data_IF_945116722601
#
_entry.id   IF_945116722601
#
_cell.length_a   1.000
_cell.length_b   1.000
_cell.length_c   1.000
_cell.angle_alpha   90.00
_cell.angle_beta   90.00
_cell.angle_gamma   90.00
#
_symmetry.space_group_name_H-M   'P 1'
#
loop_
_entity.id
_entity.type
_entity.pdbx_description
1 polymer ?
#
# COMPACT_ATOMS: atom_id res chain seq x y z
N UNK A 1 -18.37 1.60 13.25
CA UNK A 1 -17.37 0.51 14.31
C UNK A 1 -16.57 1.66 14.85
N UNK A 2 -16.06 0.94 15.97
CA UNK A 2 -15.38 1.89 17.12
C UNK A 2 -13.44 1.63 16.41
N UNK A 3 -12.71 2.95 16.09
CA UNK A 3 -11.96 2.79 15.23
C UNK A 3 -10.25 2.79 16.78
N UNK A 4 -9.71 2.01 17.08
CA UNK A 4 -8.02 2.70 17.42
C UNK A 4 -7.03 3.01 16.50
N UNK A 5 -6.60 4.14 16.71
CA UNK A 5 -5.48 4.58 15.61
C UNK A 5 -4.50 4.61 16.65
N UNK A 6 -3.16 3.92 15.98
CA UNK A 6 -2.16 2.99 16.52
C UNK A 6 -0.77 4.74 15.59
N UNK A 7 -0.97 5.43 16.34
CA UNK A 7 -0.02 6.44 15.45
C UNK A 7 -1.37 7.67 15.23
N UNK A 8 -0.56 8.98 15.77
CA UNK A 8 -1.75 10.07 15.56
C UNK A 8 -0.86 11.16 14.66
N UNK A 9 0.02 11.22 13.93
CA UNK A 9 0.52 11.76 12.75
C UNK A 9 -0.46 12.20 12.04
N UNK A 10 0.45 12.48 10.67
CA UNK A 10 -0.91 13.39 9.43
C UNK A 10 -1.57 12.33 8.78
N UNK A 11 -1.27 11.00 8.80
CA UNK A 11 -2.02 9.82 7.78
C UNK A 11 -2.71 9.67 9.65
N UNK A 12 -2.65 9.37 10.75
CA UNK A 12 -4.09 9.56 11.25
C UNK A 12 -5.09 10.13 11.77
N UNK A 13 -4.90 11.38 11.35
CA UNK A 13 -5.36 12.45 11.37
C UNK A 13 -6.44 12.44 10.21
N UNK A 14 -5.92 12.50 9.15
CA UNK A 14 -6.58 12.74 7.43
C UNK A 14 -7.53 11.09 7.83
N UNK A 15 -7.00 9.86 8.48
CA UNK A 15 -7.75 8.27 8.45
C UNK A 15 -9.28 8.92 9.61
N UNK A 16 -8.56 9.83 10.88
CA UNK A 16 -9.71 10.55 11.52
C UNK A 16 -10.90 11.06 10.93
N UNK A 17 -10.50 11.74 9.98
CA UNK A 17 -11.47 12.78 9.52
C UNK A 17 -12.44 12.14 8.50
N UNK A 18 -11.59 11.21 7.70
CA UNK A 18 -12.20 10.52 7.03
C UNK A 18 -13.38 9.33 7.76
N UNK A 19 -12.90 8.60 8.54
CA UNK A 19 -13.87 7.85 9.63
C UNK A 19 -15.02 8.32 10.02
N UNK A 20 -15.01 9.86 11.03
CA UNK A 20 -16.02 10.07 11.01
C UNK A 20 -16.86 10.40 10.07
N UNK A 21 -16.49 11.12 8.67
CA UNK A 21 -17.05 11.45 7.96
C UNK A 21 -17.93 10.20 7.12
N UNK A 22 -17.57 8.93 7.03
CA UNK A 22 -18.19 7.69 6.86
C UNK A 22 -19.04 7.26 8.54
N UNK A 23 -19.54 7.93 9.45
CA UNK A 23 -20.41 7.56 10.74
C UNK A 23 -18.89 6.81 11.26
N UNK A 24 -18.04 6.61 11.82
CA UNK A 24 -17.47 5.53 12.97
C UNK A 24 -16.87 6.53 13.57
N UNK A 25 -16.95 5.80 15.08
CA UNK A 25 -15.86 6.10 16.30
C UNK A 25 -14.67 5.96 16.17
N UNK A 26 -13.84 7.36 16.46
CA UNK A 26 -12.35 7.14 17.09
C UNK A 26 -12.70 6.99 18.92
N UNK A 27 -12.03 5.71 19.09
CA UNK A 27 -12.54 5.71 20.96
C UNK A 27 -10.88 5.62 21.26
N UNK A 28 -10.06 5.11 20.64
CA UNK A 28 -8.57 5.52 21.06
C UNK A 28 -7.24 6.10 20.14
N UNK A 29 -6.46 6.99 20.63
CA UNK A 29 -5.39 7.12 20.33
C UNK A 29 -3.97 7.12 20.69
N UNK A 30 -3.49 6.44 20.03
CA UNK A 30 -1.73 5.80 20.75
C UNK A 30 -1.24 6.70 20.02
N UNK A 31 -0.17 7.27 20.70
CA UNK A 31 1.22 7.94 20.14
C UNK A 31 2.24 8.21 20.76
N UNK A 32 3.54 8.54 20.27
CA UNK A 32 4.92 8.25 21.50
C UNK A 32 4.61 9.36 22.70
N UNK A 33 3.75 10.41 23.00
CA UNK A 33 3.51 11.47 23.92
C UNK A 33 2.66 11.60 24.68
N UNK A 34 1.33 10.51 23.99
CA UNK A 34 0.01 10.77 24.23
C UNK A 34 -1.36 9.48 23.94
N UNK A 35 -1.54 9.14 25.13
CA UNK A 35 -2.70 7.98 24.61
C UNK A 35 -4.06 8.46 25.20
N UNK A 36 -4.77 8.48 24.44
CA UNK A 36 -6.02 9.25 24.76
C UNK A 36 -6.90 7.78 24.44
N UNK A 37 -8.13 7.87 25.19
CA UNK A 37 -8.95 6.66 25.21
C UNK A 37 -8.46 5.48 25.81
N UNK A 38 -9.52 4.22 25.23
CA UNK A 38 -8.98 2.65 25.34
C UNK A 38 -8.94 1.99 24.26
N UNK A 39 -7.85 1.52 23.77
CA UNK A 39 -8.07 0.25 22.67
C UNK A 39 -8.46 -0.90 22.83
N UNK A 40 -9.08 -1.34 24.31
CA UNK A 40 -10.38 -2.46 24.42
C UNK A 40 -11.66 -2.05 23.71
N UNK A 41 -12.08 -0.99 23.47
CA UNK A 41 -13.52 -0.47 23.21
C UNK A 41 -13.05 -0.51 21.47
N UNK A 42 -12.43 -0.61 21.46
CA UNK A 42 -11.98 -1.06 19.81
C UNK A 42 -12.31 -2.58 18.98
N UNK A 43 -13.50 -1.82 17.91
CA UNK A 43 -13.69 -3.01 16.81
C UNK A 43 -12.58 -3.54 15.92
N UNK A 44 -11.63 -2.57 15.80
CA UNK A 44 -10.80 -2.36 14.55
C UNK A 44 -9.09 -1.47 15.36
N UNK A 45 -8.14 -1.97 14.92
CA UNK A 45 -7.08 -0.93 15.20
C UNK A 45 -6.11 -0.64 13.96
N UNK A 46 -6.26 0.77 13.64
CA UNK A 46 -5.29 0.94 11.98
C UNK A 46 -4.25 1.68 12.60
N UNK A 47 -2.95 1.10 12.08
CA UNK A 47 -1.58 1.04 12.53
C UNK A 47 -0.84 2.32 11.50
N UNK A 48 -0.62 3.57 11.70
CA UNK A 48 0.32 4.27 10.98
C UNK A 48 1.20 5.06 11.74
N UNK A 49 2.34 4.34 12.11
CA UNK A 49 3.02 5.16 13.27
C UNK A 49 4.27 4.88 12.81
N UNK A 50 5.26 4.73 13.60
CA UNK A 50 6.59 4.86 13.30
C UNK A 50 7.09 3.45 12.94
N UNK A 51 8.35 3.05 12.34
CA UNK A 51 8.68 1.38 12.38
C UNK A 51 9.16 0.99 14.02
N UNK A 52 9.80 1.62 15.00
CA UNK A 52 10.42 1.09 16.32
C UNK A 52 9.19 1.05 16.79
N UNK A 53 7.67 1.26 16.75
CA UNK A 53 6.17 1.22 17.07
C UNK A 53 5.70 0.06 16.81
N UNK A 54 5.75 -0.40 15.24
CA UNK A 54 4.69 -0.93 14.64
C UNK A 54 4.50 -2.33 15.44
N UNK A 55 5.77 -3.15 15.57
CA UNK A 55 5.30 -4.44 16.11
C UNK A 55 4.58 -4.29 17.39
N UNK A 56 5.37 -3.69 18.70
CA UNK A 56 4.19 -3.86 19.75
C UNK A 56 2.91 -2.75 19.66
N UNK A 57 2.60 -2.11 18.81
CA UNK A 57 1.06 -1.51 18.48
C UNK A 57 0.49 -2.48 17.72
N UNK A 58 0.97 -3.30 16.94
CA UNK A 58 0.01 -4.33 16.20
C UNK A 58 -0.14 -5.31 17.39
N UNK A 59 0.83 -6.14 17.73
CA UNK A 59 0.83 -6.76 19.34
C UNK A 59 -0.34 -6.73 20.39
N UNK A 60 -0.14 -5.48 20.68
CA UNK A 60 -0.97 -5.01 21.83
C UNK A 60 -2.24 -4.83 21.01
N UNK A 61 -2.36 -4.77 20.04
CA UNK A 61 -4.00 -4.82 19.64
C UNK A 61 -4.73 -6.29 19.48
N UNK A 62 -3.70 -7.37 18.81
CA UNK A 62 -3.77 -8.78 18.51
C UNK A 62 -4.02 -9.63 19.90
N UNK A 63 -3.36 -9.61 21.11
CA UNK A 63 -4.07 -9.88 22.02
C UNK A 63 -4.83 -9.47 22.96
N UNK A 64 -5.69 -8.44 22.38
CA UNK A 64 -7.00 -8.10 22.46
C UNK A 64 -7.72 -8.69 21.66
N UNK A 65 -7.39 -9.73 20.85
CA UNK A 65 -7.87 -10.30 19.57
C UNK A 65 -8.82 -9.12 18.82
N UNK A 66 -8.71 -7.56 18.55
CA UNK A 66 -8.94 -6.54 17.93
C UNK A 66 -8.18 -6.79 16.85
N UNK A 67 -8.63 -6.80 15.65
CA UNK A 67 -8.29 -6.78 13.89
C UNK A 67 -7.48 -5.66 13.91
N UNK A 68 -6.28 -6.04 12.80
CA UNK A 68 -5.34 -4.54 12.42
C UNK A 68 -5.00 -4.48 11.32
N UNK A 69 -5.43 -3.17 11.23
CA UNK A 69 -4.75 -2.88 9.55
C UNK A 69 -3.52 -1.98 9.57
N UNK A 70 -2.43 -2.20 9.09
CA UNK A 70 -1.07 -1.83 9.29
C UNK A 70 -0.59 -1.01 7.80
N UNK A 71 -0.26 -0.03 7.71
CA UNK A 71 0.54 0.57 6.85
C UNK A 71 1.51 1.41 6.94
N UNK A 72 1.95 1.26 8.22
CA UNK A 72 3.65 1.54 8.61
C UNK A 72 4.76 0.58 7.67
N UNK A 73 5.85 0.69 7.33
CA UNK A 73 6.42 0.03 6.93
C UNK A 73 8.30 0.63 7.83
N UNK A 74 9.25 -0.84 6.89
CA UNK A 74 10.83 -0.15 7.69
C UNK A 74 10.45 -1.15 8.68
N UNK A 75 9.49 -2.41 8.87
CA UNK A 75 9.26 -3.62 10.02
C UNK A 75 9.42 -4.70 9.78
N UNK A 76 9.46 -5.12 8.33
CA UNK A 76 8.83 -5.80 7.45
C UNK A 76 10.15 -7.32 8.03
N UNK A 77 11.09 -7.38 8.63
CA UNK A 77 12.44 -8.32 9.15
C UNK A 77 11.14 -9.29 10.32
N UNK A 78 10.13 -8.29 10.78
CA UNK A 78 9.46 -8.93 12.05
C UNK A 78 8.09 -9.36 11.68
N UNK A 79 7.53 -9.06 10.15
CA UNK A 79 6.63 -9.72 9.54
C UNK A 79 5.88 -11.52 10.25
N UNK A 80 6.74 -12.53 10.17
CA UNK A 80 6.81 -13.46 10.54
C UNK A 80 5.90 -13.61 11.70
N UNK A 81 6.77 -12.82 12.53
CA UNK A 81 6.59 -13.16 14.27
C UNK A 81 4.82 -12.31 14.70
N UNK A 82 4.52 -11.35 13.60
CA UNK A 82 3.65 -10.52 14.04
C UNK A 82 2.47 -11.53 13.20
N UNK A 83 2.45 -12.36 12.18
CA UNK A 83 1.56 -13.24 11.37
C UNK A 83 1.28 -14.81 12.56
N UNK A 84 2.83 -15.00 13.36
CA UNK A 84 2.28 -16.07 13.98
C UNK A 84 1.38 -15.58 15.26
N UNK A 85 1.96 -14.25 16.04
CA UNK A 85 1.14 -13.94 16.83
C UNK A 85 0.03 -13.78 16.70
N UNK A 86 -0.54 -12.95 15.58
CA UNK A 86 -2.29 -13.05 15.04
C UNK A 86 -2.47 -14.09 15.17
N UNK A 87 -1.91 -15.56 14.68
CA UNK A 87 -2.65 -16.80 14.74
C UNK A 87 -2.65 -16.85 16.05
N UNK A 88 -1.98 -17.06 17.07
CA UNK A 88 -1.86 -17.32 18.21
C UNK A 88 -2.97 -17.11 19.22
N UNK A 89 -3.36 -15.62 18.62
CA UNK A 89 -4.28 -14.59 19.45
C UNK A 89 -5.89 -14.77 18.62
N UNK A 90 -6.20 -15.71 17.42
CA UNK A 90 -7.32 -15.86 17.20
C UNK A 90 -7.88 -14.64 16.59
N UNK A 91 -7.14 -13.57 16.11
CA UNK A 91 -7.49 -12.13 15.72
C UNK A 91 -7.25 -12.32 13.98
N UNK A 92 -7.43 -11.00 13.42
CA UNK A 92 -6.87 -11.04 12.28
C UNK A 92 -5.89 -9.61 11.99
N UNK A 93 -4.64 -9.55 10.74
CA UNK A 93 -4.41 -8.66 10.61
C UNK A 93 -4.19 -8.67 8.73
N UNK A 94 -3.77 -7.31 8.44
CA UNK A 94 -3.55 -7.15 7.29
C UNK A 94 -2.39 -6.16 7.15
N UNK A 95 -1.29 -6.44 6.57
CA UNK A 95 -0.54 -5.34 5.96
C UNK A 95 -0.23 -4.80 4.64
N UNK A 96 -0.21 -3.40 4.16
CA UNK A 96 -0.16 -3.13 3.05
C UNK A 96 0.96 -2.07 2.99
N UNK A 97 1.80 -1.68 2.17
CA UNK A 97 3.02 -0.88 1.89
C UNK A 97 1.74 0.37 0.83
N UNK A 98 0.72 0.13 0.58
CA UNK A 98 -0.11 1.34 -0.25
C UNK A 98 -1.73 0.57 0.13
N UNK A 99 -2.28 1.68 1.08
CA UNK A 99 -3.80 1.46 0.56
C UNK A 99 -4.71 1.86 -0.14
N UNK A 100 -4.52 2.58 -1.15
CA UNK A 100 -4.85 3.59 -2.25
C UNK A 100 -5.31 2.39 -3.32
N UNK A 101 -6.90 2.30 -3.25
CA UNK A 101 -7.76 1.23 -4.07
C UNK A 101 -7.24 1.44 -5.46
N UNK A 102 -7.21 2.59 -5.46
CA UNK A 102 -6.67 2.60 -7.45
C UNK A 102 -5.28 2.39 -7.54
N UNK A 103 -4.26 2.57 -6.58
CA UNK A 103 -3.21 1.71 -6.58
C UNK A 103 -3.25 0.50 -7.03
N UNK A 104 -4.23 -0.28 -5.89
CA UNK A 104 -3.70 -1.66 -5.75
C UNK A 104 -4.29 -2.42 -7.46
N UNK A 105 -5.70 -1.63 -7.91
CA UNK A 105 -6.46 -2.59 -9.07
C UNK A 105 -5.06 -1.74 -10.27
N UNK A 106 -4.34 -0.66 -10.11
CA UNK A 106 -3.23 -0.53 -11.03
C UNK A 106 -2.06 -1.77 -10.99
N UNK A 107 -1.83 -2.02 -9.44
CA UNK A 107 -1.12 -3.27 -9.57
C UNK A 107 -1.55 -4.62 -10.48
N UNK A 108 -2.55 -4.94 -10.33
CA UNK A 108 -3.06 -6.07 -10.67
C UNK A 108 -3.73 -6.06 -12.36
N UNK A 109 -4.06 -5.01 -12.57
CA UNK A 109 -3.79 -4.60 -13.94
C UNK A 109 -2.97 -4.50 -14.86
N UNK A 110 -1.62 -3.98 -14.33
CA UNK A 110 -0.22 -3.96 -14.80
C UNK A 110 0.47 -5.63 -14.71
N UNK A 111 -0.08 -6.31 -14.13
CA UNK A 111 0.69 -7.91 -14.01
C UNK A 111 -0.36 -8.50 -15.53
N UNK A 112 -1.65 -8.17 -15.39
CA UNK A 112 -2.61 -9.03 -16.44
C UNK A 112 -1.92 -7.99 -17.97
N UNK A 113 -1.78 -6.81 -17.99
CA UNK A 113 -0.88 -6.31 -19.14
C UNK A 113 0.11 -6.97 -19.59
N UNK A 114 1.05 -6.81 -18.58
CA UNK A 114 2.38 -7.55 -19.35
C UNK A 114 1.86 -9.19 -19.26
N UNK A 115 1.34 -10.04 -18.53
CA UNK A 115 0.60 -11.45 -19.22
C UNK A 115 0.09 -11.61 -20.66
N UNK A 116 -0.29 -10.41 -20.99
CA UNK A 116 -0.90 -10.42 -22.27
C UNK A 116 0.05 -10.03 -23.60
N UNK A 117 1.16 -9.37 -22.99
CA UNK A 117 2.26 -8.68 -23.43
C UNK A 117 2.68 -9.50 -24.08
N UNK A 118 3.43 -10.37 -22.97
CA UNK A 118 4.42 -11.35 -22.97
C UNK A 118 4.76 -12.07 -24.43
N UNK A 119 4.27 -12.30 -25.46
CA UNK A 119 4.13 -13.49 -27.21
C UNK A 119 4.28 -11.63 -27.83
N UNK A 120 4.47 -10.38 -27.57
CA UNK A 120 4.74 -9.59 -28.38
C UNK A 120 5.70 -8.70 -28.55
N UNK A 121 6.82 -9.62 -29.22
CA UNK A 121 8.18 -9.62 -28.56
C UNK A 121 8.49 -7.75 -29.63
N UNK A 122 7.79 -7.47 -30.92
CA UNK A 122 7.53 -5.84 -31.31
C UNK A 122 7.12 -4.88 -30.74
N UNK A 123 6.62 -5.07 -29.13
CA UNK A 123 6.50 -3.98 -28.13
C UNK A 123 7.76 -4.13 -27.11
N UNK A 124 7.81 -2.74 -26.85
CA UNK A 124 8.70 -2.34 -25.78
C UNK A 124 8.06 -2.10 -24.39
N UNK A 125 8.79 -2.52 -23.35
CA UNK A 125 8.18 -1.81 -22.27
C UNK A 125 8.66 -0.83 -21.57
N UNK A 126 8.61 0.40 -21.48
CA UNK A 126 8.72 1.08 -20.19
C UNK A 126 8.27 1.77 -18.95
N UNK A 127 8.38 2.62 -18.41
CA UNK A 127 7.83 2.95 -17.12
C UNK A 127 8.29 4.31 -17.05
N UNK A 128 7.04 5.19 -16.57
CA UNK A 128 7.64 6.53 -16.04
C UNK A 128 6.58 7.04 -14.38
N UNK A 129 7.65 7.47 -13.56
CA UNK A 129 7.00 8.40 -12.59
C UNK A 129 6.91 9.65 -12.09
N UNK A 130 6.06 10.16 -11.89
CA UNK A 130 6.67 11.63 -11.20
C UNK A 130 5.79 12.08 -9.61
N UNK A 131 6.70 12.55 -9.32
CA UNK A 131 6.52 12.85 -8.15
C UNK A 131 7.13 14.43 -7.43
N UNK A 132 6.52 15.03 -6.02
CA UNK A 132 7.30 16.05 -5.55
C UNK A 132 8.70 16.40 -5.46
N UNK A 133 8.61 17.46 -5.49
CA UNK A 133 10.53 17.46 -5.17
C UNK A 133 10.96 17.55 -4.32
N UNK A 134 10.23 16.96 -3.05
CA UNK A 134 10.66 17.03 -1.46
C UNK A 134 10.48 15.16 -1.32
N UNK A 135 10.41 14.66 -2.60
CA UNK A 135 10.25 12.98 -2.54
C UNK A 135 12.01 12.55 -2.75
N UNK A 136 12.24 12.04 -1.72
CA UNK A 136 13.81 11.55 -1.47
C UNK A 136 14.17 10.47 -2.27
N UNK A 137 13.10 9.09 -2.33
CA UNK A 137 13.87 7.73 -2.50
C UNK A 137 12.89 8.04 -4.49
N UNK A 138 14.10 6.87 -5.33
CA UNK A 138 13.57 6.77 -6.47
C UNK A 138 14.62 5.52 -7.09
N UNK A 139 13.71 4.90 -7.54
CA UNK A 139 12.11 4.73 -7.91
C UNK A 139 11.55 4.94 -6.68
N UNK A 140 9.99 5.36 -6.58
CA UNK A 140 9.25 5.24 -5.54
C UNK A 140 9.00 3.51 -5.44
N UNK A 141 8.34 3.16 -4.04
CA UNK A 141 7.85 1.96 -4.07
C UNK A 141 7.04 1.17 -4.42
N UNK A 142 6.14 2.15 -5.19
CA UNK A 142 5.08 2.03 -5.78
C UNK A 142 5.09 1.45 -7.58
N UNK A 143 6.53 2.61 -7.92
CA UNK A 143 7.56 2.16 -9.06
C UNK A 143 7.79 0.67 -9.15
N UNK A 144 8.58 0.37 -7.63
CA UNK A 144 9.23 -0.60 -7.56
C UNK A 144 8.23 -1.98 -8.17
N UNK A 145 7.15 -1.76 -6.91
CA UNK A 145 5.88 -3.06 -7.40
C UNK A 145 5.73 -3.59 -8.84
N UNK A 146 5.23 -2.16 -9.05
CA UNK A 146 4.35 -2.15 -10.88
C UNK A 146 6.00 -3.03 -11.46
N UNK A 147 7.14 -2.32 -11.40
CA UNK A 147 8.20 -2.82 -12.22
C UNK A 147 8.60 -4.73 -11.88
N UNK A 148 8.92 -5.21 -10.72
CA UNK A 148 8.40 -6.46 -11.05
C UNK A 148 7.55 -7.36 -10.85
N UNK A 149 6.15 -6.61 -10.97
CA UNK A 149 4.85 -7.31 -11.37
C UNK A 149 5.18 -7.56 -13.14
N UNK A 150 6.05 -6.72 -13.44
CA UNK A 150 6.29 -6.70 -15.26
C UNK A 150 6.84 -7.90 -15.15
N UNK A 151 8.37 -7.86 -14.50
CA UNK A 151 9.36 -8.21 -14.82
C UNK A 151 9.09 -9.69 -13.87
N UNK A 152 8.16 -10.38 -13.70
CA UNK A 152 8.19 -11.65 -12.68
C UNK A 152 6.89 -12.06 -14.28
N UNK A 153 6.23 -11.25 -15.28
CA UNK A 153 5.47 -11.56 -16.45
C UNK A 153 6.22 -11.99 -17.65
N UNK A 154 7.38 -11.73 -17.48
CA UNK A 154 7.88 -10.99 -19.04
C UNK A 154 9.63 -11.94 -18.81
N UNK A 155 10.23 -11.57 -19.95
CA UNK A 155 11.59 -11.90 -19.71
C UNK A 155 13.03 -10.94 -19.27
N UNK A 156 12.33 -9.86 -19.01
CA UNK A 156 13.31 -9.11 -18.26
C UNK A 156 13.47 -9.81 -17.09
N UNK A 157 14.82 -9.27 -16.19
CA UNK A 157 15.48 -9.96 -15.15
C UNK A 157 15.12 -8.77 -14.40
N UNK A 158 15.47 -7.45 -14.70
CA UNK A 158 15.60 -6.17 -13.79
C UNK A 158 14.94 -4.77 -14.01
N UNK A 159 15.02 -3.92 -13.27
CA UNK A 159 14.56 -2.53 -13.81
C UNK A 159 15.58 -1.61 -13.25
N UNK A 160 15.73 -0.45 -14.10
CA UNK A 160 17.15 0.92 -14.19
C UNK A 160 16.15 2.13 -14.32
N UNK A 161 16.62 2.90 -13.50
CA UNK A 161 16.85 4.31 -13.93
C UNK A 161 17.87 4.80 -14.75
N UNK A 162 18.89 4.28 -14.45
CA UNK A 162 20.06 5.16 -15.19
C UNK A 162 20.69 3.97 -16.28
N UNK A 163 20.63 2.85 -16.19
CA UNK A 163 21.56 2.06 -17.73
C UNK A 163 20.03 1.21 -18.32
N UNK A 164 19.85 1.48 -19.33
CA UNK A 164 19.30 0.59 -20.21
C UNK A 164 20.33 -0.35 -20.94
N UNK A 165 19.89 -1.76 -20.74
CA UNK A 165 20.32 -2.83 -21.22
C UNK A 165 19.11 -3.51 -22.01
N UNK A 166 18.96 -4.63 -22.27
CA UNK A 166 18.13 -5.77 -23.51
C UNK A 166 17.63 -6.52 -22.01
N UNK A 167 17.91 -6.21 -20.98
CA UNK A 167 17.60 -7.36 -19.84
C UNK A 167 16.49 -6.29 -19.11
N UNK A 168 16.68 -5.06 -18.89
CA UNK A 168 16.23 -4.20 -17.92
C UNK A 168 14.93 -3.35 -18.37
N UNK A 169 14.29 -3.28 -17.53
CA UNK A 169 13.26 -2.58 -17.41
C UNK A 169 13.39 -1.33 -17.41
N UNK A 170 13.17 -0.24 -18.06
CA UNK A 170 13.99 1.52 -17.88
C UNK A 170 12.27 2.02 -17.09
N UNK A 171 13.08 2.99 -16.15
CA UNK A 171 12.05 3.60 -15.35
C UNK A 171 12.43 5.32 -15.58
N UNK A 172 11.71 5.87 -15.90
CA UNK A 172 11.77 7.51 -15.88
C UNK A 172 11.26 8.02 -14.43
N UNK A 173 12.24 8.55 -13.89
CA UNK A 173 12.07 9.21 -12.70
C UNK A 173 11.55 10.91 -12.76
N UNK A 174 10.72 11.52 -12.43
CA UNK A 174 10.19 13.32 -13.00
C UNK A 174 10.25 13.20 -11.03
N UNK A 175 10.82 14.73 -10.93
CA UNK A 175 10.53 15.52 -9.67
C UNK A 175 10.08 16.77 -9.78
N UNK A 176 8.84 17.08 -9.52
CA UNK A 176 8.31 18.44 -10.30
C UNK A 176 7.29 18.96 -9.00
N UNK A 177 7.12 20.19 -8.88
CA UNK A 177 6.26 20.58 -8.05
C UNK A 177 5.84 19.93 -7.01
N UNK A 178 4.42 20.13 -6.76
CA UNK A 178 3.59 18.93 -5.78
C UNK A 178 2.95 17.63 -5.94
N UNK A 179 3.33 17.47 -7.09
CA UNK A 179 2.50 15.80 -7.91
C UNK A 179 3.01 15.16 -6.25
N UNK A 180 1.73 14.42 -5.98
CA UNK A 180 1.29 13.41 -5.23
C UNK A 180 2.00 12.36 -5.81
N UNK A 181 1.85 11.73 -6.77
CA UNK A 181 2.48 10.72 -7.64
C UNK A 181 1.11 10.30 -8.89
N UNK A 182 2.46 10.19 -10.15
CA UNK A 182 1.80 9.86 -11.30
C UNK A 182 2.60 8.04 -11.92
N UNK A 183 1.67 7.38 -12.24
CA UNK A 183 2.99 6.22 -12.72
C UNK A 183 2.10 5.86 -13.70
N UNK A 184 2.77 5.48 -14.70
CA UNK A 184 2.63 5.47 -16.75
C UNK A 184 3.78 3.86 -16.47
N UNK A 185 2.42 2.80 -17.06
CA UNK A 185 3.54 1.84 -18.03
C UNK A 185 2.87 1.82 -19.58
N UNK A 186 3.67 1.80 -20.03
CA UNK A 186 3.40 1.74 -21.65
C UNK A 186 4.10 1.07 -22.41
N UNK A 187 3.38 0.29 -23.35
CA UNK A 187 4.23 -0.90 -24.49
C UNK A 187 3.87 0.15 -25.96
N UNK A 188 5.39 0.28 -26.23
CA UNK A 188 5.20 0.83 -27.71
C UNK A 188 5.68 0.01 -28.96
N UNK A 189 5.41 -0.11 -29.94
CA UNK A 189 5.45 -0.87 -31.01
C UNK A 189 6.14 0.32 -32.33
N UNK A 190 6.46 0.53 -33.54
CA UNK A 190 6.45 0.80 -34.62
C UNK A 190 4.60 1.84 -35.21
N UNK A 191 3.31 0.54 -34.64
CA UNK A 191 2.55 0.93 -35.39
C UNK A 191 1.91 1.64 -34.07
N UNK A 192 2.18 1.29 -33.16
CA UNK A 192 0.67 2.19 -31.62
C UNK A 192 1.39 2.08 -30.38
N UNK A 193 0.83 2.13 -29.24
CA UNK A 193 1.23 2.37 -27.86
C UNK A 193 0.06 1.64 -27.22
N UNK A 194 0.06 0.93 -26.70
CA UNK A 194 -0.56 0.52 -25.30
C UNK A 194 -0.27 1.47 -23.69
N UNK A 195 -1.02 2.29 -22.83
CA UNK A 195 -0.78 3.18 -21.93
C UNK A 195 -1.42 2.49 -20.88
N UNK A 196 -1.47 2.45 -19.56
CA UNK A 196 -1.98 2.46 -18.82
C UNK A 196 -1.36 3.71 -17.47
N UNK A 197 -2.40 4.42 -16.81
CA UNK A 197 -1.84 5.10 -15.72
C UNK A 197 -2.54 5.53 -15.00
N UNK A 198 -1.75 5.82 -13.57
CA UNK A 198 -2.70 6.21 -12.28
C UNK A 198 -2.14 7.13 -12.09
N UNK A 199 -2.71 8.11 -11.82
CA UNK A 199 -2.75 9.70 -11.07
C UNK A 199 -3.51 9.76 -9.52
N UNK A 200 -2.80 10.49 -8.66
CA UNK A 200 -3.24 10.41 -7.45
C UNK A 200 -3.36 11.60 -7.31
N UNK A 201 -4.49 12.48 -7.08
CA UNK A 201 -4.81 13.84 -6.91
C UNK A 201 -4.37 14.33 -5.15
N UNK A 202 -5.02 13.10 -4.38
CA UNK A 202 -4.37 13.50 -3.29
C UNK A 202 -3.58 12.31 -2.22
N UNK A 203 -3.70 12.93 -0.69
CA UNK A 203 -3.62 11.30 -0.14
C UNK A 203 -4.09 10.76 0.69
N UNK A 204 -5.91 11.43 0.56
CA UNK A 204 -7.13 10.96 0.80
C UNK A 204 -7.36 9.61 0.76
N UNK A 205 -6.86 9.00 -0.56
CA UNK A 205 -7.06 7.51 -1.47
C UNK A 205 -6.68 6.90 -0.26
N UNK A 206 -5.42 7.03 0.21
CA UNK A 206 -4.80 6.00 1.22
C UNK A 206 -5.33 5.49 2.42
N UNK A 207 -5.71 7.03 2.78
CA UNK A 207 -7.13 7.19 3.83
C UNK A 207 -8.16 6.19 3.88
N UNK A 208 -8.68 6.97 2.93
CA UNK A 208 -10.01 5.91 2.60
C UNK A 208 -9.67 4.82 2.77
N UNK A 209 -8.67 4.03 1.63
CA UNK A 209 -8.69 2.96 1.36
C UNK A 209 -8.35 1.61 2.82
N UNK A 210 -7.54 2.46 3.51
CA UNK A 210 -7.49 2.11 5.26
C UNK A 210 -8.26 2.06 6.19
N UNK A 211 -9.62 2.60 5.99
CA UNK A 211 -10.81 2.79 6.52
C UNK A 211 -11.64 1.90 5.49
N UNK A 212 -11.75 1.23 4.65
CA UNK A 212 -12.63 0.14 3.73
C UNK A 212 -11.80 -0.93 4.48
N UNK A 213 -10.58 -0.91 4.53
CA UNK A 213 -9.84 -2.14 4.80
C UNK A 213 -10.24 -2.83 6.02
N UNK A 214 -10.45 -1.89 7.12
CA UNK A 214 -11.13 -1.60 8.09
C UNK A 214 -12.50 -2.20 9.21
N UNK A 215 -13.22 -1.31 8.02
CA UNK A 215 -14.33 -2.13 7.53
C UNK A 215 -14.78 -3.42 7.13
N UNK A 216 -13.53 -4.26 6.22
CA UNK A 216 -13.73 -5.40 5.74
C UNK A 216 -13.26 -6.65 6.59
N UNK A 217 -12.35 -5.75 7.39
CA UNK A 217 -11.49 -7.10 8.31
C UNK A 217 -12.03 -7.44 9.58
N UNK A 218 -12.78 -6.26 10.24
CA UNK A 218 -13.38 -6.51 11.43
C UNK A 218 -14.22 -7.57 11.93
N UNK A 219 -14.59 -8.53 11.67
CA UNK A 219 -15.34 -9.85 11.61
C UNK A 219 -14.56 -10.78 11.16
N UNK A 220 -13.40 -10.58 10.45
CA UNK A 220 -12.50 -11.95 10.08
C UNK A 220 -11.09 -12.41 11.07
N UNK A 221 -11.11 -13.34 10.89
CA UNK A 221 -9.78 -14.34 11.91
C UNK A 221 -8.70 -14.49 10.21
N UNK A 222 -7.88 -14.03 10.39
CA UNK A 222 -5.99 -15.36 9.72
C UNK A 222 -5.32 -13.96 9.19
N UNK A 223 -4.91 -14.17 8.21
CA UNK A 223 -4.02 -12.82 7.48
C UNK A 223 -4.24 -12.78 6.04
N UNK A 224 -4.54 -11.81 5.92
CA UNK A 224 -5.19 -11.05 4.79
C UNK A 224 -4.09 -10.15 3.79
N UNK A 225 -4.92 -9.70 2.89
CA UNK A 225 -3.88 -8.58 1.69
C UNK A 225 -4.85 -7.54 0.87
N UNK A 226 -4.46 -6.41 0.61
CA UNK A 226 -5.04 -5.83 -0.16
C UNK A 226 -6.00 -6.64 -1.30
N UNK A 227 -5.52 -7.85 -2.25
CA UNK A 227 -6.15 -8.73 -3.11
C UNK A 227 -7.64 -9.23 -2.78
N UNK A 228 -7.73 -9.79 -1.21
CA UNK A 228 -8.39 -10.48 -0.38
C UNK A 228 -9.41 -9.10 -0.24
N UNK A 229 -9.33 -7.84 0.06
CA UNK A 229 -10.23 -6.86 0.37
C UNK A 229 -10.78 -6.56 -1.06
N UNK A 230 -10.09 -6.44 -2.07
CA UNK A 230 -10.60 -5.88 -2.97
C UNK A 230 -11.27 -7.33 -3.98
N UNK A 231 -11.14 -8.36 -3.74
CA UNK A 231 -11.74 -9.55 -4.47
C UNK A 231 -10.90 -9.94 -5.90
N UNK A 232 -9.38 -9.30 -6.04
CA UNK A 232 -8.90 -9.28 -7.32
C UNK A 232 -7.51 -10.73 -7.51
N UNK A 233 -8.07 -11.69 -7.09
CA UNK A 233 -7.18 -12.55 -6.88
C UNK A 233 -7.00 -13.55 -7.89
#
# INVERSE_FOLDING_TARGET
MNIALLGYGRMGKTIEKIAIERGHSIVAKIDRNSDEGKLSEADVAINFSVPDAAVTNIKSALKLEIPVVCGTTGWLDDLKEVERFCSENNSAFLYASNFSIGVNLFFKLNQVLAKLMKPHDNYVVGMKEAHHIHKLDAPSGTAITLAEGIIKNTELTQWSIDEINNNSLPITVERTGEVPGTHTVQYKSSEDTIKIEHEAHSREGFALGAIITAEWIQDKRGIFSMNDVLNIN
#
